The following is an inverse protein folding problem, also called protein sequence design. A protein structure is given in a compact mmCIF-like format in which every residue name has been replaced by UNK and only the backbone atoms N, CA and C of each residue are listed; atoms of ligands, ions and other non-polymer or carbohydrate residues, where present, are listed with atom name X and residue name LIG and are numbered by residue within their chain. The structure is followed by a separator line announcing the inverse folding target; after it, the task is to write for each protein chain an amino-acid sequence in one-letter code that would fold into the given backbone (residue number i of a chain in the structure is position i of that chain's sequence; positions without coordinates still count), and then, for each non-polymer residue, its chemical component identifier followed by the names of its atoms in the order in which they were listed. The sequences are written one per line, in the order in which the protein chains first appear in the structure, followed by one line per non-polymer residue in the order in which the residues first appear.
data_IF_284028311980
#
_entry.id   IF_284028311980
#
_cell.length_a   1.000
_cell.length_b   1.000
_cell.length_c   1.000
_cell.angle_alpha   90.00
_cell.angle_beta   90.00
_cell.angle_gamma   90.00
#
_symmetry.space_group_name_H-M   'P 1'
#
loop_
_entity.id
_entity.type
_entity.pdbx_description
1 polymer ?
#
# COMPACT_ATOMS: atom_id res chain seq x y z
N UNK A 1 11.77 -8.53 -19.38
CA UNK A 1 10.81 -9.28 -20.37
C UNK A 1 9.75 -9.92 -19.45
N UNK A 2 8.61 -9.56 -19.28
CA UNK A 2 7.36 -10.42 -19.52
C UNK A 2 6.48 -10.57 -19.85
N UNK A 3 6.08 -11.67 -20.08
CA UNK A 3 5.05 -11.89 -21.63
C UNK A 3 3.48 -12.32 -20.50
N UNK A 4 2.69 -11.89 -21.68
CA UNK A 4 1.60 -12.42 -20.97
C UNK A 4 0.83 -12.29 -22.75
N UNK A 5 0.32 -13.72 -22.39
CA UNK A 5 -0.03 -14.33 -23.43
C UNK A 5 -1.55 -14.62 -23.41
N UNK A 6 -2.58 -14.47 -24.38
CA UNK A 6 -4.24 -14.07 -24.54
C UNK A 6 -4.41 -15.59 -24.82
N UNK A 7 -5.42 -16.44 -24.13
CA UNK A 7 -7.10 -17.13 -24.74
C UNK A 7 -7.64 -17.25 -23.60
N UNK A 8 -8.70 -17.19 -24.28
CA UNK A 8 -10.28 -17.93 -24.66
C UNK A 8 -11.02 -18.13 -23.10
N UNK A 9 -11.70 -17.57 -22.69
CA UNK A 9 -13.73 -17.70 -22.88
C UNK A 9 -14.39 -19.02 -22.20
N UNK A 10 -15.48 -18.66 -21.27
CA UNK A 10 -16.20 -19.62 -21.17
C UNK A 10 -17.60 -18.40 -20.96
N UNK A 11 -18.77 -18.77 -21.89
CA UNK A 11 -19.95 -17.82 -22.03
C UNK A 11 -20.80 -18.50 -20.56
N UNK A 12 -21.41 -17.42 -19.67
CA UNK A 12 -22.69 -18.00 -19.01
C UNK A 12 -23.50 -16.91 -18.58
N UNK A 13 -24.66 -17.46 -19.43
CA UNK A 13 -25.71 -16.06 -19.41
C UNK A 13 -26.28 -16.38 -17.95
N UNK A 14 -26.78 -15.73 -17.12
CA UNK A 14 -27.66 -15.61 -16.44
C UNK A 14 -28.66 -14.08 -16.63
N UNK A 15 -30.04 -14.61 -16.59
CA UNK A 15 -31.43 -13.85 -16.86
C UNK A 15 -31.55 -12.83 -16.08
N UNK A 16 -32.14 -12.16 -16.82
CA UNK A 16 -32.79 -10.73 -16.55
C UNK A 16 -33.36 -11.03 -15.39
N UNK A 17 -33.41 -9.84 -14.22
CA UNK A 17 -34.66 -9.24 -13.25
C UNK A 17 -34.67 -7.41 -13.23
N UNK A 18 -35.53 -7.38 -13.65
CA UNK A 18 -36.34 -6.00 -14.37
C UNK A 18 -36.01 -4.75 -12.47
N UNK A 19 -35.20 -3.86 -13.15
CA UNK A 19 -35.48 -3.29 -11.94
C UNK A 19 -35.91 -1.79 -12.72
N UNK A 20 -36.87 -1.40 -11.74
CA UNK A 20 -37.32 0.27 -12.28
C UNK A 20 -36.41 1.32 -12.58
N UNK A 21 -36.01 2.45 -13.30
CA UNK A 21 -34.71 3.44 -13.09
C UNK A 21 -36.02 4.79 -12.00
N UNK A 22 -35.18 5.09 -11.49
CA UNK A 22 -35.62 6.19 -10.35
C UNK A 22 -34.80 7.19 -11.03
N UNK A 23 -35.09 8.16 -11.80
CA UNK A 23 -34.95 9.34 -12.50
C UNK A 23 -35.01 10.64 -11.22
N UNK A 24 -33.67 10.80 -10.92
CA UNK A 24 -33.42 12.69 -10.33
C UNK A 24 -32.08 12.85 -10.17
N UNK A 25 -31.80 14.33 -10.99
CA UNK A 25 -30.60 14.72 -11.23
C UNK A 25 -31.31 16.44 -11.94
N UNK A 26 -31.69 17.24 -11.17
CA UNK A 26 -32.34 18.21 -12.13
C UNK A 26 -31.44 19.65 -12.16
N UNK A 27 -30.03 19.53 -12.10
CA UNK A 27 -29.32 20.88 -12.35
C UNK A 27 -28.51 20.18 -13.41
N UNK A 28 -28.54 20.65 -14.21
CA UNK A 28 -28.14 19.89 -15.96
C UNK A 28 -27.15 21.31 -15.71
N UNK A 29 -25.55 21.42 -15.12
CA UNK A 29 -24.58 21.55 -15.55
C UNK A 29 -24.34 21.31 -16.70
N UNK A 30 -23.82 22.09 -17.94
CA UNK A 30 -23.54 21.77 -19.24
C UNK A 30 -21.73 21.67 -19.23
N UNK A 31 -21.33 20.21 -19.07
CA UNK A 31 -19.97 19.92 -19.02
C UNK A 31 -19.89 20.04 -20.58
N UNK A 32 -18.72 20.68 -20.88
CA UNK A 32 -18.09 21.12 -22.22
C UNK A 32 -16.85 19.25 -22.40
N UNK A 33 -17.87 18.42 -22.69
CA UNK A 33 -17.43 16.80 -22.91
C UNK A 33 -16.32 17.25 -24.46
N UNK A 34 -14.93 17.49 -24.05
CA UNK A 34 -13.81 16.96 -24.84
C UNK A 34 -12.74 15.96 -23.89
N UNK A 35 -13.00 14.81 -23.93
CA UNK A 35 -12.18 13.78 -23.28
C UNK A 35 -12.59 13.63 -21.66
N UNK A 36 -13.45 12.64 -21.76
CA UNK A 36 -12.83 12.08 -20.69
C UNK A 36 -12.37 10.89 -20.91
N UNK A 37 -11.08 11.38 -20.48
CA UNK A 37 -10.03 9.88 -20.26
C UNK A 37 -10.77 9.74 -18.32
N UNK A 38 -11.14 8.35 -18.82
CA UNK A 38 -11.67 7.16 -18.07
C UNK A 38 -10.77 7.51 -17.03
N UNK A 39 -11.52 8.20 -16.02
CA UNK A 39 -10.99 8.14 -14.34
C UNK A 39 -11.37 6.84 -14.00
N UNK A 40 -12.20 5.95 -14.13
CA UNK A 40 -12.62 4.56 -13.75
C UNK A 40 -11.55 3.42 -14.43
N UNK A 41 -10.72 3.76 -15.83
CA UNK A 41 -9.74 3.07 -15.73
C UNK A 41 -8.60 3.17 -15.05
N UNK A 42 -8.12 4.51 -14.64
CA UNK A 42 -6.81 4.36 -13.63
C UNK A 42 -7.37 3.99 -12.21
N UNK A 43 -8.19 3.97 -11.72
CA UNK A 43 -8.69 3.41 -10.48
C UNK A 43 -8.96 2.04 -10.48
N UNK A 44 -9.48 0.91 -12.08
CA UNK A 44 -8.93 0.07 -11.95
C UNK A 44 -7.90 -0.40 -12.58
N UNK A 45 -6.72 0.04 -13.04
CA UNK A 45 -5.65 -0.55 -13.27
C UNK A 45 -4.62 -0.12 -12.39
N UNK A 46 -4.51 -0.03 -11.04
CA UNK A 46 -4.51 0.62 -9.98
C UNK A 46 -5.25 -0.87 -8.79
N UNK A 47 -6.20 -0.90 -8.82
CA UNK A 47 -6.54 -1.87 -8.45
C UNK A 47 -6.44 -3.46 -8.95
N UNK A 48 -6.30 -4.00 -10.61
CA UNK A 48 -5.88 -4.77 -10.89
C UNK A 48 -4.45 -5.46 -10.26
N UNK A 49 -3.24 -3.98 -10.73
CA UNK A 49 -2.15 -4.18 -9.95
C UNK A 49 -1.51 -4.45 -8.64
N UNK A 50 -2.76 -3.73 -8.08
CA UNK A 50 -2.36 -4.64 -6.35
C UNK A 50 -3.05 -5.49 -6.22
N UNK A 51 -4.07 -6.08 -6.94
CA UNK A 51 -4.76 -7.53 -6.98
C UNK A 51 -3.36 -8.64 -7.27
N UNK A 52 -2.70 -8.43 -8.31
CA UNK A 52 -1.51 -9.06 -8.72
C UNK A 52 -0.47 -9.48 -7.74
N UNK A 53 -0.03 -8.29 -7.58
CA UNK A 53 0.95 -7.80 -6.20
C UNK A 53 -0.04 -8.82 -4.71
N UNK A 54 -0.80 -9.00 -4.39
CA UNK A 54 -1.08 -9.24 -3.36
C UNK A 54 -1.09 -10.63 -3.93
N UNK A 55 -1.68 -11.52 -4.52
CA UNK A 55 -1.24 -12.72 -5.66
C UNK A 55 -0.17 -13.73 -5.56
N UNK A 56 0.88 -12.36 -5.49
CA UNK A 56 2.20 -13.33 -5.48
C UNK A 56 2.91 -13.05 -4.05
N UNK A 57 2.75 -11.59 -3.45
CA UNK A 57 3.01 -12.10 -2.21
C UNK A 57 1.93 -13.17 -1.35
N UNK A 58 0.85 -13.92 -1.45
CA UNK A 58 0.33 -14.75 -1.04
C UNK A 58 1.42 -15.86 -1.27
N UNK A 59 1.29 -15.98 -2.88
CA UNK A 59 1.94 -17.54 -2.72
C UNK A 59 3.66 -17.47 -2.47
N UNK A 60 4.60 -16.54 -2.29
CA UNK A 60 5.48 -16.39 -1.64
C UNK A 60 5.60 -16.65 0.16
N UNK A 61 4.74 -15.77 0.68
CA UNK A 61 4.65 -16.18 2.15
C UNK A 61 4.32 -17.96 2.60
N UNK A 62 3.36 -18.42 1.43
CA UNK A 62 3.38 -19.72 1.50
C UNK A 62 4.51 -20.46 1.73
N UNK A 63 5.49 -19.75 0.17
CA UNK A 63 6.47 -20.75 0.40
C UNK A 63 7.61 -20.85 1.28
N UNK A 64 7.44 -19.19 1.60
CA UNK A 64 8.27 -18.83 3.01
C UNK A 64 8.00 -19.77 4.27
N UNK A 65 6.93 -19.94 4.80
CA UNK A 65 6.23 -21.13 5.50
C UNK A 65 7.01 -22.57 5.56
N UNK A 66 6.46 -23.15 4.15
CA UNK A 66 6.76 -24.36 3.71
C UNK A 66 8.32 -24.79 3.96
N UNK A 67 9.25 -23.64 3.72
CA UNK A 67 10.65 -23.88 3.72
C UNK A 67 11.19 -23.56 5.09
N UNK A 68 10.54 -22.95 5.98
CA UNK A 68 11.05 -22.67 7.32
C UNK A 68 10.34 -24.04 8.00
N UNK A 69 9.34 -24.50 7.58
CA UNK A 69 9.22 -25.74 8.72
C UNK A 69 9.53 -26.91 8.04
N UNK A 70 10.62 -26.89 6.77
CA UNK A 70 11.09 -27.73 5.95
C UNK A 70 12.49 -27.72 6.76
N UNK A 71 13.04 -26.55 7.44
CA UNK A 71 14.28 -26.37 7.44
C UNK A 71 14.11 -26.67 9.08
N UNK A 72 12.74 -26.17 9.68
CA UNK A 72 12.81 -26.92 11.33
C UNK A 72 12.61 -28.19 11.54
N UNK A 73 12.31 -29.56 10.38
CA UNK A 73 12.25 -30.54 11.03
C UNK A 73 13.24 -31.31 10.54
N UNK A 74 14.41 -30.64 9.93
CA UNK A 74 15.77 -31.33 9.06
C UNK A 74 16.50 -30.25 9.62
N UNK A 75 17.36 -30.02 10.32
CA UNK A 75 18.36 -28.85 10.79
C UNK A 75 20.08 -28.94 9.89
N UNK A 76 20.33 -30.69 10.17
CA UNK A 76 21.04 -30.78 10.13
C UNK A 76 21.72 -31.39 8.75
N UNK A 77 20.30 -30.90 7.97
CA UNK A 77 20.73 -31.77 6.14
C UNK A 77 21.10 -30.03 5.41
N UNK A 78 21.92 -30.13 4.79
CA UNK A 78 22.15 -29.10 3.51
C UNK A 78 21.10 -29.52 2.87
N UNK A 79 20.18 -28.99 2.86
CA UNK A 79 18.59 -29.08 2.21
C UNK A 79 19.03 -27.75 0.55
N UNK A 80 19.42 -29.31 -0.55
CA UNK A 80 18.86 -28.48 -1.94
C UNK A 80 17.48 -28.84 -1.95
N UNK A 81 16.91 -27.48 -2.44
CA UNK A 81 15.32 -27.48 -2.99
C UNK A 81 14.94 -27.36 -4.58
N UNK A 82 14.38 -28.33 -4.78
CA UNK A 82 13.72 -27.96 -6.25
C UNK A 82 13.24 -26.93 -6.70
N UNK A 83 12.87 -25.76 -6.94
CA UNK A 83 11.96 -24.74 -6.95
C UNK A 83 10.77 -24.89 -8.20
N UNK A 84 9.50 -24.78 -7.93
CA UNK A 84 8.86 -25.06 -8.70
C UNK A 84 9.03 -24.18 -9.87
N UNK A 85 8.28 -24.67 -11.19
CA UNK A 85 8.73 -23.57 -12.65
C UNK A 85 8.26 -22.55 -12.15
N UNK A 86 6.72 -21.86 -11.25
CA UNK A 86 6.20 -20.78 -11.50
C UNK A 86 6.89 -20.47 -10.05
N UNK A 87 7.69 -21.00 -8.58
CA UNK A 87 8.00 -19.96 -8.33
C UNK A 87 9.69 -19.34 -8.58
N UNK A 88 10.56 -20.29 -9.51
CA UNK A 88 11.61 -20.19 -9.95
C UNK A 88 10.95 -18.33 -10.78
N UNK A 89 9.91 -18.30 -11.77
CA UNK A 89 9.49 -17.26 -12.53
C UNK A 89 9.23 -16.13 -11.65
N UNK A 90 8.61 -16.21 -10.63
CA UNK A 90 7.93 -15.01 -9.16
C UNK A 90 9.19 -14.59 -8.93
N UNK A 91 10.33 -15.50 -8.19
CA UNK A 91 11.79 -14.94 -7.90
C UNK A 91 12.84 -14.55 -9.14
N UNK A 92 12.00 -14.09 -10.36
CA UNK A 92 13.09 -14.11 -11.71
C UNK A 92 14.40 -14.71 -11.64
N UNK A 93 14.17 -16.11 -11.64
CA UNK A 93 15.29 -17.26 -11.43
C UNK A 93 15.42 -17.96 -13.14
N UNK A 94 16.42 -17.43 -13.68
CA UNK A 94 16.73 -18.06 -15.20
C UNK A 94 16.78 -19.44 -15.56
N UNK A 95 17.15 -19.83 -14.39
CA UNK A 95 17.71 -21.49 -14.87
C UNK A 95 16.60 -22.36 -13.05
N UNK A 96 15.76 -23.30 -14.09
CA UNK A 96 15.47 -24.53 -12.43
C UNK A 96 16.84 -25.12 -12.01
N UNK A 97 17.05 -25.10 -11.09
CA UNK A 97 17.81 -25.17 -10.58
C UNK A 97 18.73 -26.01 -8.83
N UNK A 98 18.84 -26.82 -8.25
CA UNK A 98 18.72 -26.92 -6.88
C UNK A 98 19.43 -25.98 -6.31
N UNK A 99 18.76 -25.38 -5.48
CA UNK A 99 19.00 -23.94 -4.76
C UNK A 99 18.75 -24.64 -3.01
N UNK A 100 20.05 -24.27 -2.55
CA UNK A 100 20.16 -24.39 -1.28
C UNK A 100 19.50 -23.23 -0.34
N UNK A 101 18.40 -24.22 0.56
CA UNK A 101 17.32 -23.13 1.57
C UNK A 101 17.26 -22.09 1.90
N UNK A 102 18.40 -21.83 2.55
CA UNK A 102 18.77 -20.54 3.15
C UNK A 102 19.13 -19.13 2.05
N UNK A 103 19.34 -19.82 0.83
CA UNK A 103 19.38 -18.77 -0.90
C UNK A 103 17.96 -18.96 -1.50
N UNK A 104 17.29 -19.71 -0.70
CA UNK A 104 15.65 -19.60 -1.07
C UNK A 104 15.01 -19.11 -0.26
N UNK A 105 15.00 -19.01 0.72
CA UNK A 105 14.25 -18.16 1.53
C UNK A 105 14.66 -16.60 1.82
N UNK A 106 15.85 -16.35 1.28
CA UNK A 106 16.71 -14.97 1.69
C UNK A 106 15.78 -14.12 0.43
N UNK A 107 15.85 -15.25 -0.50
CA UNK A 107 15.33 -14.59 -1.99
C UNK A 107 13.97 -14.05 -2.11
N UNK A 108 13.16 -15.04 -1.65
CA UNK A 108 11.55 -15.08 -1.31
C UNK A 108 11.82 -13.76 -0.62
N UNK A 109 12.45 -13.39 0.81
CA UNK A 109 12.35 -12.50 1.84
C UNK A 109 12.51 -11.41 0.56
N UNK A 110 14.43 -11.33 0.38
CA UNK A 110 14.23 -10.22 -1.05
C UNK A 110 13.18 -9.69 -2.19
N UNK A 111 12.39 -10.53 -2.70
CA UNK A 111 11.26 -10.15 -3.20
C UNK A 111 10.14 -10.05 -2.17
N UNK A 112 9.64 -10.22 -1.41
CA UNK A 112 8.52 -9.52 -0.83
C UNK A 112 8.98 -8.47 -0.03
N UNK A 113 10.22 -8.07 0.19
CA UNK A 113 10.08 -6.56 0.51
C UNK A 113 10.33 -5.57 -1.21
N UNK A 114 10.79 -6.20 -2.33
CA UNK A 114 10.78 -5.71 -3.32
C UNK A 114 9.29 -5.60 -3.68
N UNK A 115 7.79 -6.34 -3.36
CA UNK A 115 6.54 -5.98 -3.60
C UNK A 115 6.04 -5.18 -2.67
N UNK A 116 6.37 -5.12 -1.83
CA UNK A 116 6.13 -4.05 -0.37
C UNK A 116 6.54 -2.66 -1.37
N UNK A 117 7.47 -2.59 -2.09
CA UNK A 117 7.94 -1.34 -2.40
C UNK A 117 7.45 -0.91 -4.07
N UNK A 118 7.26 -1.72 -4.67
CA UNK A 118 6.17 -2.11 -5.70
C UNK A 118 4.74 -1.77 -5.19
N UNK A 119 4.45 -1.89 -4.45
CA UNK A 119 2.60 -1.58 -3.63
C UNK A 119 3.05 -0.09 -3.06
N UNK A 120 3.82 0.20 -2.13
CA UNK A 120 4.06 1.92 -2.09
C UNK A 120 3.90 2.69 -3.52
N UNK A 121 4.94 2.61 -4.37
CA UNK A 121 4.57 2.59 -5.50
C UNK A 121 3.64 3.27 -5.87
N UNK A 122 2.95 2.33 -6.08
CA UNK A 122 1.50 1.77 -6.80
C UNK A 122 0.51 3.49 -5.44
N UNK A 123 0.33 3.34 -4.53
CA UNK A 123 -0.23 4.24 -3.56
C UNK A 123 0.31 5.51 -3.95
N UNK A 124 1.53 5.76 -4.29
CA UNK A 124 2.33 7.04 -5.05
C UNK A 124 1.24 7.55 -5.84
N UNK A 125 1.49 6.67 -6.76
CA UNK A 125 0.48 6.68 -8.51
C UNK A 125 -0.78 7.19 -8.37
N UNK A 126 -1.66 6.64 -7.42
CA UNK A 126 -2.86 6.65 -6.89
C UNK A 126 -3.13 8.06 -6.56
N UNK A 127 -1.92 8.72 -5.51
CA UNK A 127 -2.36 9.91 -4.60
C UNK A 127 -1.79 10.76 -6.09
N UNK A 128 -0.93 11.02 -7.00
CA UNK A 128 -0.83 11.50 -7.84
C UNK A 128 -2.09 11.82 -8.89
N UNK A 129 -2.57 10.87 -9.00
CA UNK A 129 -3.98 10.85 -10.01
C UNK A 129 -5.14 11.39 -9.26
N UNK A 130 -5.46 11.83 -8.36
CA UNK A 130 -6.07 12.33 -6.99
C UNK A 130 -6.10 14.06 -6.94
N UNK A 131 -4.67 14.06 -7.04
CA UNK A 131 -3.89 15.65 -7.17
C UNK A 131 -4.50 16.04 -8.41
N UNK A 132 -4.09 15.38 -9.91
CA UNK A 132 -4.56 15.70 -11.28
C UNK A 132 -6.08 15.88 -11.23
N UNK A 133 -7.58 15.29 -10.66
CA UNK A 133 -7.94 15.39 -10.62
C UNK A 133 -8.36 16.62 -9.93
N UNK A 134 -8.17 16.71 -8.86
CA UNK A 134 -7.98 18.34 -8.48
C UNK A 134 -7.72 19.29 -9.07
N UNK A 135 -6.82 19.20 -9.95
CA UNK A 135 -6.43 20.56 -10.44
C UNK A 135 -7.25 20.74 -11.75
N UNK A 136 -7.26 19.58 -12.54
CA UNK A 136 -8.34 19.33 -13.68
C UNK A 136 -9.83 20.07 -13.28
N UNK A 137 -10.46 19.52 -11.99
CA UNK A 137 -11.50 20.32 -11.67
C UNK A 137 -11.67 21.52 -11.79
N UNK A 138 -10.44 22.34 -11.34
CA UNK A 138 -10.89 23.58 -11.04
C UNK A 138 -9.75 24.46 -12.26
N UNK A 139 -9.10 23.60 -13.56
CA UNK A 139 -7.90 24.80 -13.93
C UNK A 139 -8.98 25.80 -14.71
N UNK A 140 -10.21 25.41 -14.84
CA UNK A 140 -11.19 25.97 -15.72
C UNK A 140 -11.80 27.20 -14.99
N UNK A 141 -11.87 27.11 -13.38
CA UNK A 141 -12.69 27.86 -12.64
C UNK A 141 -12.65 29.36 -13.10
N UNK A 142 -13.21 30.48 -12.22
CA UNK A 142 -13.64 31.82 -12.41
C UNK A 142 -12.69 32.23 -11.24
N UNK A 143 -12.08 33.26 -10.82
CA UNK A 143 -11.42 33.66 -9.68
C UNK A 143 -12.22 33.33 -8.04
N UNK A 144 -13.08 33.60 -8.44
CA UNK A 144 -14.09 33.49 -7.56
C UNK A 144 -14.18 32.18 -6.83
N UNK A 145 -14.45 31.21 -8.15
CA UNK A 145 -14.47 29.85 -7.69
C UNK A 145 -13.41 29.00 -7.16
N UNK A 146 -12.28 29.48 -7.93
CA UNK A 146 -10.82 29.23 -7.18
C UNK A 146 -10.79 29.74 -5.83
N UNK A 147 -10.68 31.02 -4.88
CA UNK A 147 -10.71 31.40 -3.90
C UNK A 147 -11.85 30.79 -3.22
N UNK A 148 -13.04 30.50 -3.38
CA UNK A 148 -13.97 29.37 -2.67
C UNK A 148 -13.49 27.51 -2.30
N UNK A 149 -13.11 27.17 -3.35
CA UNK A 149 -12.17 25.98 -3.24
C UNK A 149 -10.89 25.63 -2.55
N UNK A 150 -10.12 27.16 -2.49
CA UNK A 150 -9.19 27.15 -1.97
C UNK A 150 -9.26 27.35 -0.25
N UNK A 151 -10.50 27.87 0.04
CA UNK A 151 -11.00 28.21 1.74
C UNK A 151 -11.57 26.51 1.91
N UNK A 152 -12.28 26.35 1.26
CA UNK A 152 -12.73 24.78 1.56
C UNK A 152 -11.74 23.70 1.39
N UNK A 153 -10.64 23.95 0.90
CA UNK A 153 -9.83 22.92 0.89
C UNK A 153 -8.67 22.73 2.31
N UNK A 154 -8.45 24.26 2.57
CA UNK A 154 -7.83 24.96 3.93
C UNK A 154 -8.88 24.49 5.33
N UNK A 155 -10.31 24.25 5.00
CA UNK A 155 -11.17 24.44 5.90
C UNK A 155 -11.11 22.70 6.39
N UNK A 156 -11.30 22.12 5.38
CA UNK A 156 -11.20 20.42 5.59
C UNK A 156 -9.69 19.87 6.05
N UNK A 157 -8.44 20.43 5.56
CA UNK A 157 -7.52 20.30 6.19
C UNK A 157 -7.13 20.21 7.37
N UNK A 158 -7.63 21.91 8.23
CA UNK A 158 -7.61 21.87 9.41
C UNK A 158 -8.60 20.53 10.09
N UNK A 159 -9.46 20.16 9.35
CA UNK A 159 -10.21 19.40 10.60
C UNK A 159 -9.37 17.58 10.75
N UNK A 160 -8.59 17.66 9.48
CA UNK A 160 -8.08 16.40 9.42
C UNK A 160 -6.61 16.48 10.41
N UNK A 161 -6.46 17.26 10.38
CA UNK A 161 -4.88 17.17 11.32
C UNK A 161 -4.79 16.77 12.30
N UNK A 162 -5.38 15.95 13.34
CA UNK A 162 -5.24 15.57 14.68
C UNK A 162 -5.18 13.65 14.11
N UNK A 163 -3.59 14.23 13.86
CA UNK A 163 -3.42 12.37 14.41
C UNK A 163 -2.78 12.08 15.91
N UNK A 164 -3.78 11.25 16.11
CA UNK A 164 -3.56 10.65 17.51
C UNK A 164 -1.85 9.42 17.41
N UNK A 165 -1.28 9.68 18.05
CA UNK A 165 0.32 9.32 18.28
C UNK A 165 -0.04 7.49 17.73
N UNK A 166 0.97 7.05 16.92
CA UNK A 166 1.00 5.41 17.14
C UNK A 166 1.38 5.40 17.87
N UNK A 167 1.31 3.90 18.44
CA UNK A 167 2.29 3.55 19.45
C UNK A 167 3.57 3.04 18.37
N UNK A 168 4.86 2.65 19.32
CA UNK A 168 5.85 2.78 18.76
C UNK A 168 5.32 0.89 18.32
N UNK A 169 6.77 0.37 17.07
CA UNK A 169 6.15 -0.83 16.55
C UNK A 169 6.61 -1.55 17.45
N UNK A 170 6.14 -2.73 18.07
CA UNK A 170 6.36 -3.84 19.00
C UNK A 170 6.42 -3.23 20.19
N UNK A 171 5.63 -2.09 20.54
CA UNK A 171 5.94 -1.86 21.65
C UNK A 171 4.95 -2.58 22.63
N UNK A 172 4.99 -2.67 24.11
CA UNK A 172 3.79 -3.20 24.97
C UNK A 172 2.66 -2.53 24.99
N UNK A 173 2.86 -1.39 24.67
CA UNK A 173 1.93 -0.25 25.08
C UNK A 173 1.07 -0.84 23.48
N UNK A 174 1.05 -0.76 22.48
CA UNK A 174 0.40 -1.41 21.04
C UNK A 174 0.06 -2.78 21.56
N UNK A 175 -0.02 -3.62 22.07
CA UNK A 175 0.36 -5.14 22.19
C UNK A 175 -1.11 -4.99 23.20
N UNK A 176 -1.12 -4.18 24.20
CA UNK A 176 -2.07 -3.71 25.30
C UNK A 176 -3.35 -3.40 24.73
N UNK A 177 -3.41 -2.60 23.96
CA UNK A 177 -4.25 -1.76 23.11
C UNK A 177 -4.55 -2.70 22.44
N UNK A 178 -4.31 -3.31 21.39
CA UNK A 178 -5.14 -4.12 20.95
C UNK A 178 -5.77 -5.63 21.47
N UNK A 179 -5.16 -5.94 22.46
CA UNK A 179 -5.46 -7.15 23.37
C UNK A 179 -6.32 -6.06 24.26
N UNK A 180 -7.01 -5.47 24.17
CA UNK A 180 -8.15 -4.79 24.98
C UNK A 180 -8.93 -3.94 24.11
N UNK A 181 -8.50 -3.60 23.13
CA UNK A 181 -9.41 -3.01 22.28
C UNK A 181 -10.26 -3.95 20.95
N UNK A 182 -9.52 -4.45 20.67
CA UNK A 182 -9.60 -5.65 19.68
C UNK A 182 -10.05 -6.60 19.96
N UNK A 183 -9.04 -7.36 20.40
CA UNK A 183 -9.69 -8.55 21.06
C UNK A 183 -10.52 -8.38 22.29
N UNK A 184 -10.95 -7.60 22.49
CA UNK A 184 -11.87 -7.25 23.44
C UNK A 184 -11.76 -7.89 25.06
N UNK A 185 -10.42 -8.38 25.22
CA UNK A 185 -9.92 -9.50 26.50
C UNK A 185 -9.53 -8.19 27.85
N UNK A 186 -9.62 -8.81 29.04
CA UNK A 186 -9.21 -7.97 30.25
C UNK A 186 -7.96 -7.78 30.31
N UNK A 187 -7.57 -6.51 30.31
CA UNK A 187 -6.42 -5.77 30.60
C UNK A 187 -5.19 -6.84 31.64
N UNK A 188 -5.98 -7.62 32.69
CA UNK A 188 -5.50 -7.86 33.49
C UNK A 188 -4.79 -9.45 33.06
N UNK A 189 -5.42 -9.93 32.23
CA UNK A 189 -5.30 -11.07 31.36
C UNK A 189 -3.66 -10.53 30.26
N UNK A 190 -4.05 -9.68 30.15
CA UNK A 190 -2.23 -9.76 29.24
C UNK A 190 -1.42 -10.65 29.71
N UNK A 191 -0.48 -11.27 28.98
CA UNK A 191 0.69 -11.42 29.26
C UNK A 191 1.27 -11.60 27.37
N UNK A 192 2.45 -11.37 27.18
CA UNK A 192 3.16 -11.77 26.06
C UNK A 192 2.69 -12.68 25.11
N UNK A 193 2.96 -13.92 26.10
CA UNK A 193 2.51 -15.00 25.34
C UNK A 193 1.26 -15.14 25.14
N UNK A 194 0.32 -15.19 25.97
CA UNK A 194 -1.03 -15.06 25.42
C UNK A 194 -1.21 -14.44 24.28
N UNK A 195 -0.49 -13.24 23.97
CA UNK A 195 -0.99 -12.70 22.78
C UNK A 195 -0.22 -12.88 21.38
N UNK A 196 0.93 -13.30 21.87
CA UNK A 196 1.76 -14.44 20.59
C UNK A 196 0.78 -15.49 20.04
N UNK A 197 0.49 -16.43 21.06
CA UNK A 197 -0.58 -17.57 20.70
C UNK A 197 -1.82 -17.38 19.98
N UNK A 198 -2.55 -16.45 20.19
CA UNK A 198 -3.57 -16.10 19.98
C UNK A 198 -3.63 -15.38 18.50
N UNK A 199 -2.50 -14.55 17.87
CA UNK A 199 -2.51 -13.87 17.19
C UNK A 199 -1.46 -14.71 15.96
N UNK A 200 -0.67 -15.54 16.39
CA UNK A 200 -0.64 -17.25 15.56
C UNK A 200 -2.00 -17.56 15.17
N UNK A 201 -2.27 -17.00 13.88
CA UNK A 201 -3.74 -17.42 13.82
C UNK A 201 -3.61 -18.98 13.01
N UNK A 202 -2.74 -19.68 12.24
CA UNK A 202 -2.56 -20.87 11.61
C UNK A 202 -1.98 -21.96 12.57
N UNK A 203 -1.22 -21.90 13.85
CA UNK A 203 -0.33 -22.00 14.74
C UNK A 203 0.49 -22.97 14.52
N UNK A 204 0.89 -22.63 13.59
CA UNK A 204 2.55 -22.69 13.11
C UNK A 204 4.05 -22.46 13.83
N UNK A 205 3.67 -21.63 15.02
CA UNK A 205 4.41 -21.17 15.91
C UNK A 205 4.97 -19.81 15.36
N UNK A 206 5.03 -18.89 14.43
CA UNK A 206 5.55 -18.38 13.79
C UNK A 206 4.87 -16.71 13.34
N UNK A 207 4.86 -15.55 13.24
CA UNK A 207 3.83 -14.66 12.87
C UNK A 207 4.51 -14.42 11.30
N UNK A 208 3.65 -14.54 10.80
CA UNK A 208 4.02 -14.02 8.77
C UNK A 208 3.25 -12.70 9.11
N UNK A 209 4.27 -12.04 7.57
CA UNK A 209 3.99 -10.81 7.24
C UNK A 209 2.16 -10.63 7.47
N UNK A 210 1.11 -11.37 7.22
CA UNK A 210 -0.01 -10.88 7.26
C UNK A 210 -0.40 -11.20 8.87
N UNK A 211 -0.17 -12.34 9.88
CA UNK A 211 -0.12 -11.88 11.22
C UNK A 211 -0.09 -10.64 11.60
N UNK A 212 1.19 -10.25 11.26
CA UNK A 212 1.99 -9.04 11.67
C UNK A 212 0.95 -7.81 11.03
N UNK A 213 0.75 -7.67 9.69
CA UNK A 213 -0.44 -6.73 9.49
C UNK A 213 -1.84 -6.64 10.36
N UNK A 214 -2.03 -8.14 10.47
CA UNK A 214 -3.36 -7.85 11.13
C UNK A 214 -3.18 -7.16 12.72
N UNK A 215 -2.45 -7.61 13.82
CA UNK A 215 -2.08 -6.98 14.62
C UNK A 215 -1.67 -5.22 14.54
N UNK A 216 -1.29 -5.28 13.71
CA UNK A 216 -1.21 -3.61 13.65
C UNK A 216 -2.47 -2.76 13.01
N UNK A 217 -3.23 -3.51 12.73
CA UNK A 217 -4.77 -2.83 12.06
C UNK A 217 -5.22 -1.79 12.67
N UNK A 218 -5.15 -1.94 14.02
CA UNK A 218 -6.31 -1.29 14.91
C UNK A 218 -5.09 0.16 15.09
N UNK A 219 -3.98 -0.12 15.09
CA UNK A 219 -3.28 1.58 14.82
C UNK A 219 -3.93 2.58 13.85
N UNK A 220 -4.21 1.94 12.73
CA UNK A 220 -4.43 2.42 11.49
C UNK A 220 -6.28 2.84 11.57
N UNK A 221 -6.63 1.68 12.06
CA UNK A 221 -8.00 2.73 12.04
C UNK A 221 -8.21 4.31 12.49
N UNK A 222 -7.31 4.27 13.31
CA UNK A 222 -7.82 6.02 13.86
C UNK A 222 -7.38 7.04 12.14
N UNK A 223 -6.75 6.50 11.86
CA UNK A 223 -6.21 7.35 10.26
C UNK A 223 -7.71 7.82 9.55
N UNK A 224 -7.92 8.83 8.70
CA UNK A 224 -8.72 8.90 7.79
C UNK A 224 -9.27 8.51 6.98
N UNK A 225 -10.27 7.70 6.77
CA UNK A 225 -10.92 6.81 5.97
C UNK A 225 -11.42 7.60 4.42
N UNK A 226 -10.55 8.77 4.28
CA UNK A 226 -10.70 9.05 3.31
C UNK A 226 -8.91 8.95 2.29
N UNK A 227 -8.07 8.35 3.42
CA UNK A 227 -6.80 7.94 2.66
C UNK A 227 -6.54 6.94 2.54
N UNK A 228 -7.10 5.80 2.35
CA UNK A 228 -6.90 4.51 2.25
C UNK A 228 -5.62 4.06 1.87
N UNK A 229 -5.26 4.68 0.58
CA UNK A 229 -3.65 4.30 0.06
C UNK A 229 -2.32 4.82 1.57
N UNK A 230 -2.65 6.17 2.13
CA UNK A 230 -1.63 6.49 3.21
C UNK A 230 -2.06 5.42 4.44
N UNK A 231 -2.79 5.01 4.64
CA UNK A 231 -2.92 4.17 6.04
C UNK A 231 -2.26 2.78 5.48
N UNK A 232 -2.17 2.08 4.10
CA UNK A 232 -1.76 1.32 3.43
C UNK A 232 0.05 1.50 3.40
N UNK A 233 0.31 2.55 3.28
CA UNK A 233 1.99 2.77 3.43
C UNK A 233 2.34 2.41 4.66
N UNK A 234 1.60 3.37 5.70
CA UNK A 234 1.97 3.33 6.65
C UNK A 234 1.82 2.16 7.40
N UNK A 235 1.31 1.43 7.49
CA UNK A 235 0.75 -0.19 7.35
C UNK A 235 2.45 -1.23 6.89
N UNK A 236 2.97 -0.42 5.88
CA UNK A 236 3.78 -1.62 5.64
C UNK A 236 4.80 -0.91 5.97
N UNK A 237 5.38 0.31 6.38
CA UNK A 237 6.59 1.17 7.06
C UNK A 237 6.72 0.76 8.55
N UNK A 238 5.07 0.27 9.22
CA UNK A 238 5.65 0.31 10.56
C UNK A 238 5.70 -1.10 10.68
N UNK A 239 4.94 -2.36 9.53
CA UNK A 239 5.74 -3.44 9.75
C UNK A 239 7.13 -4.00 9.62
N UNK A 240 7.55 -3.34 8.31
CA UNK A 240 9.55 -3.67 8.23
C UNK A 240 10.06 -2.38 9.34
N UNK A 241 9.14 -2.22 9.97
CA UNK A 241 10.21 -1.13 11.12
C UNK A 241 9.77 -2.13 12.39
N UNK A 242 8.76 -2.94 12.14
CA UNK A 242 8.69 -4.26 13.46
C UNK A 242 9.91 -5.46 12.91
N UNK A 243 9.53 -5.63 11.65
CA UNK A 243 10.37 -6.44 11.22
C UNK A 243 12.65 -6.57 11.88
N UNK A 244 12.46 -5.63 11.28
CA UNK A 244 14.05 -4.59 11.44
C UNK A 244 14.52 -5.31 13.30
N UNK A 245 13.14 -4.68 13.94
CA UNK A 245 13.63 -4.41 15.25
C UNK A 245 13.13 -6.02 16.07
N UNK A 246 12.54 -7.41 15.41
CA UNK A 246 12.42 -8.07 16.02
C UNK A 246 12.79 -9.48 15.52
N UNK A 247 12.80 -9.40 14.08
CA UNK A 247 13.29 -10.66 13.22
C UNK A 247 14.80 -10.39 13.27
N UNK A 248 15.92 -11.22 14.43
CA UNK A 248 17.16 -11.26 14.31
C UNK A 248 17.83 -12.42 13.20
N UNK A 249 17.65 -12.94 12.81
CA UNK A 249 17.78 -14.04 12.11
C UNK A 249 17.39 -13.96 10.72
N UNK A 250 16.76 -13.07 10.10
CA UNK A 250 16.16 -12.20 9.05
C UNK A 250 15.07 -13.18 7.74
N UNK A 251 14.90 -14.27 8.47
CA UNK A 251 14.08 -15.27 7.91
C UNK A 251 12.25 -14.60 7.29
N UNK A 252 12.76 -13.50 7.66
CA UNK A 252 11.13 -12.75 7.38
C UNK A 252 9.98 -13.45 7.99
N UNK A 253 10.32 -14.23 9.11
CA UNK A 253 9.02 -14.40 10.14
C UNK A 253 9.42 -14.00 11.57
N UNK A 254 8.24 -13.93 12.25
CA UNK A 254 8.66 -13.64 13.91
C UNK A 254 8.52 -15.27 14.60
N UNK A 255 9.74 -15.97 15.23
CA UNK A 255 9.64 -17.03 16.03
C UNK A 255 9.10 -16.16 17.87
N UNK A 256 8.06 -17.07 18.40
CA UNK A 256 7.84 -17.19 19.73
C UNK A 256 9.04 -16.33 21.08
N UNK A 257 10.51 -17.16 19.99
CA UNK A 257 11.96 -17.20 20.75
C UNK A 257 11.79 -15.05 20.46
N UNK A 258 12.03 -14.88 19.35
CA UNK A 258 12.43 -13.46 19.10
C UNK A 258 11.37 -12.72 19.61
N UNK A 259 10.06 -12.72 19.40
CA UNK A 259 8.84 -11.91 19.90
C UNK A 259 9.16 -11.76 21.89
N UNK A 260 9.62 -13.20 22.15
CA UNK A 260 9.34 -12.69 24.15
C UNK A 260 11.04 -11.98 24.45
N UNK A 261 11.90 -12.18 23.65
CA UNK A 261 13.13 -11.70 23.58
C UNK A 261 12.60 -10.00 23.34
N UNK A 262 12.36 -9.61 22.55
CA UNK A 262 12.04 -8.21 22.17
C UNK A 262 10.93 -7.47 23.01
N UNK A 263 9.88 -8.18 23.64
CA UNK A 263 8.48 -7.65 24.32
C UNK A 263 9.45 -7.74 25.70
N UNK A 264 10.19 -8.23 25.97
CA UNK A 264 10.46 -8.30 27.69
C UNK A 264 11.18 -7.11 27.77
N UNK A 265 12.35 -6.76 26.69
CA UNK A 265 13.32 -5.96 26.66
C UNK A 265 12.70 -4.33 27.28
N UNK A 266 13.88 -3.68 28.05
CA UNK A 266 13.51 -1.91 28.37
C UNK A 266 13.03 -1.46 26.58
N UNK A 267 13.41 -1.94 25.97
CA UNK A 267 13.25 -1.01 24.38
C UNK A 267 11.29 -0.98 24.02
N UNK A 268 10.73 -2.78 24.36
CA UNK A 268 9.23 -2.64 24.27
C UNK A 268 8.75 -1.87 25.09
N UNK A 269 9.10 -1.78 26.26
CA UNK A 269 8.44 -1.32 27.35
C UNK A 269 8.40 0.61 27.14
N UNK A 270 9.50 1.31 26.63
CA UNK A 270 9.26 2.45 26.40
C UNK A 270 8.91 2.50 25.03
N UNK A 271 7.81 3.09 24.99
CA UNK A 271 6.83 3.87 23.91
C UNK A 271 6.96 5.42 23.60
N UNK A 272 8.05 5.55 22.95
CA UNK A 272 8.36 6.19 21.98
C UNK A 272 7.20 7.20 21.10
N UNK A 273 6.48 6.40 20.94
CA UNK A 273 5.79 6.65 19.53
C UNK A 273 6.29 6.26 18.67
N UNK A 274 5.62 5.60 17.27
CA UNK A 274 5.67 6.00 15.49
C UNK A 274 5.50 7.19 15.16
N UNK A 275 6.08 7.38 14.11
CA UNK A 275 5.95 8.21 13.28
C UNK A 275 6.40 8.05 11.58
N UNK A 276 5.51 8.18 10.66
CA UNK A 276 5.73 7.82 9.26
C UNK A 276 7.46 8.38 8.94
N UNK A 277 7.75 7.50 8.24
CA UNK A 277 8.98 8.03 7.93
C UNK A 277 8.47 8.77 6.19
N UNK A 278 7.82 9.88 6.84
CA UNK A 278 7.08 11.30 5.88
C UNK A 278 8.54 11.90 5.41
N UNK A 279 9.17 11.50 4.16
CA UNK A 279 9.87 12.74 3.79
C UNK A 279 8.85 13.93 3.29
N UNK A 280 9.62 14.88 4.59
CA UNK A 280 8.47 16.23 4.11
C UNK A 280 8.16 16.73 2.97
N UNK A 281 8.75 16.44 2.11
CA UNK A 281 8.48 16.79 0.63
C UNK A 281 7.68 15.26 -0.60
N UNK A 282 6.79 14.87 0.78
CA UNK A 282 6.02 14.31 -0.37
C UNK A 282 4.37 13.82 0.10
N UNK A 283 3.98 14.70 1.31
CA UNK A 283 2.58 15.03 1.22
C UNK A 283 2.02 15.82 0.02
N UNK A 284 1.48 15.07 -1.00
CA UNK A 284 0.90 15.66 -2.02
C UNK A 284 -0.32 15.27 -1.54
N UNK A 285 -1.41 14.86 -0.61
CA UNK A 285 -2.66 15.53 0.07
C UNK A 285 -2.25 16.92 0.04
N UNK A 286 -1.47 17.97 0.52
CA UNK A 286 -0.73 19.25 1.10
C UNK A 286 -1.51 20.32 -0.40
N UNK A 287 -1.39 19.54 -1.83
CA UNK A 287 -1.77 20.08 -2.93
C UNK A 287 -2.90 21.48 -3.15
N UNK A 288 -2.74 22.21 -2.88
CA UNK A 288 -4.56 22.65 -3.16
C UNK A 288 -4.86 22.54 -4.37
N UNK A 289 -6.64 22.75 -4.63
CA UNK A 289 -7.02 22.63 -5.98
C UNK A 289 -6.33 23.75 -6.94
N UNK A 290 -5.37 24.70 -6.93
CA UNK A 290 -4.89 25.14 -7.74
C UNK A 290 -3.60 25.49 -7.91
N UNK A 291 -2.94 24.46 -8.83
CA UNK A 291 -1.31 24.13 -8.48
C UNK A 291 -0.27 25.72 -8.58
N UNK A 292 0.16 25.77 -7.88
CA UNK A 292 1.50 26.58 -8.35
C UNK A 292 3.29 25.81 -9.25
N UNK A 293 3.74 26.95 -9.28
CA UNK A 293 4.84 26.15 -10.52
C UNK A 293 5.88 24.97 -9.78
N UNK A 294 5.97 25.57 -7.94
CA UNK A 294 6.55 24.12 -7.63
C UNK A 294 5.53 22.76 -7.25
N UNK A 295 4.68 22.69 -6.93
CA UNK A 295 3.73 21.98 -6.99
C UNK A 295 3.70 21.19 -8.80
N UNK A 296 3.86 21.86 -9.74
CA UNK A 296 3.85 21.25 -10.86
C UNK A 296 4.97 21.00 -11.48
N UNK A 297 6.20 21.13 -10.44
CA UNK A 297 7.41 20.56 -11.48
C UNK A 297 8.58 19.24 -9.86
N UNK A 298 7.46 19.07 -8.56
CA UNK A 298 6.79 18.14 -7.81
C UNK A 298 6.07 17.03 -8.70
N UNK A 299 5.16 16.91 -8.83
CA UNK A 299 4.35 16.33 -10.06
C UNK A 299 5.04 15.49 -11.09
N UNK A 300 5.91 16.62 -11.87
CA UNK A 300 6.52 16.37 -13.23
C UNK A 300 7.41 15.38 -12.71
N UNK A 301 8.73 15.54 -11.38
CA UNK A 301 9.44 14.94 -10.81
C UNK A 301 9.19 13.61 -10.41
N UNK A 302 7.97 13.22 -9.72
CA UNK A 302 7.18 11.84 -9.45
C UNK A 302 6.83 10.86 -10.83
N UNK A 303 6.04 11.62 -11.78
CA UNK A 303 5.71 10.87 -13.06
C UNK A 303 6.84 10.64 -13.63
N UNK A 304 8.57 11.51 -13.52
CA UNK A 304 9.92 10.97 -14.29
C UNK A 304 10.44 9.86 -13.40
N UNK A 305 10.35 10.07 -12.29
CA UNK A 305 10.51 8.57 -11.38
C UNK A 305 10.12 7.53 -11.43
N UNK A 306 8.66 7.41 -11.75
CA UNK A 306 7.74 6.51 -12.25
C UNK A 306 8.62 5.71 -13.53
N UNK A 307 7.97 7.10 -14.59
CA UNK A 307 8.61 6.21 -15.78
C UNK A 307 9.77 6.04 -15.84
N UNK A 308 11.23 5.70 -14.75
CA UNK A 308 12.18 5.13 -14.75
C UNK A 308 12.22 4.08 -14.47
N UNK A 309 11.63 3.63 -13.66
CA UNK A 309 11.18 2.23 -12.64
C UNK A 309 10.54 1.44 -13.35
N UNK A 310 9.15 2.35 -13.56
CA UNK A 310 8.40 0.97 -14.58
C UNK A 310 7.84 1.80 -16.15
N UNK A 311 8.59 1.48 -17.03
CA UNK A 311 8.39 2.20 -18.08
C UNK A 311 7.62 1.90 -19.21
N UNK A 312 7.05 0.40 -19.04
CA UNK A 312 5.98 -0.08 -19.41
C UNK A 312 4.70 -0.50 -18.72
N UNK A 313 4.42 0.67 -17.77
CA UNK A 313 3.38 0.84 -16.67
C UNK A 313 2.20 1.56 -17.71
N UNK A 314 1.15 0.65 -17.59
CA UNK A 314 -0.35 2.27 -18.68
C UNK A 314 -0.73 2.64 -17.53
N UNK A 315 -0.48 2.35 -16.52
CA UNK A 315 -0.79 3.70 -14.82
C UNK A 315 0.00 4.72 -15.91
N UNK A 316 1.12 4.53 -15.54
CA UNK A 316 2.20 5.85 -15.85
C UNK A 316 1.95 6.42 -16.62
N UNK A 317 1.65 5.77 -18.10
CA UNK A 317 1.60 6.63 -19.34
C UNK A 317 0.49 7.33 -19.51
N UNK A 318 -0.51 7.18 -18.75
CA UNK A 318 -2.10 7.52 -18.69
C UNK A 318 -1.73 9.12 -17.34
N UNK A 319 -1.27 8.67 -16.64
CA UNK A 319 -0.64 9.61 -15.63
C UNK A 319 -0.04 11.12 -16.31
N UNK A 320 1.35 10.32 -17.17
CA UNK A 320 2.21 11.35 -17.98
C UNK A 320 0.97 12.31 -18.74
N UNK A 321 -0.17 11.76 -19.30
CA UNK A 321 -0.71 12.23 -20.74
C UNK A 321 -1.73 13.34 -20.02
N UNK A 322 -2.46 12.84 -18.85
CA UNK A 322 -2.99 14.04 -18.15
C UNK A 322 -2.30 15.13 -17.27
N UNK A 323 -1.38 14.59 -17.13
CA UNK A 323 -0.55 15.99 -16.69
C UNK A 323 0.28 16.87 -17.78
N UNK A 324 0.04 16.53 -18.85
CA UNK A 324 0.89 17.36 -20.16
C UNK A 324 -0.27 17.87 -21.04
N UNK A 325 -1.33 16.95 -20.54
CA UNK A 325 -2.92 18.25 -21.20
C UNK A 325 -3.07 19.21 -20.32
N UNK A 326 -3.19 18.99 -18.63
CA UNK A 326 -3.44 19.51 -18.00
C UNK A 326 -2.58 20.90 -17.55
N UNK A 327 -1.19 20.47 -17.74
CA UNK A 327 -0.26 21.84 -18.10
C UNK A 327 -0.32 22.75 -19.29
N UNK A 328 -1.01 22.00 -20.39
CA UNK A 328 -1.54 23.14 -21.37
C UNK A 328 -2.68 24.00 -20.81
N UNK A 329 -3.57 23.50 -21.05
CA UNK A 329 -4.61 24.00 -20.21
C UNK A 329 -4.37 24.96 -19.03
N UNK A 330 -3.53 24.70 -18.35
CA UNK A 330 -2.59 25.85 -17.24
C UNK A 330 -2.32 27.14 -18.13
N UNK A 331 -1.39 26.65 -19.12
CA UNK A 331 -1.17 27.66 -19.82
C UNK A 331 -1.63 28.47 -20.89
N UNK A 332 -2.85 27.74 -21.06
CA UNK A 332 -3.82 28.64 -22.22
C UNK A 332 -4.66 29.59 -21.33
N UNK A 333 -4.68 29.11 -20.26
CA UNK A 333 -5.96 30.31 -18.87
C UNK A 333 -5.10 31.34 -18.85
N UNK A 334 -3.91 31.00 -18.46
CA UNK A 334 -2.45 32.09 -18.36
C UNK A 334 -2.47 33.12 -18.81
N UNK A 335 -2.81 32.58 -20.38
CA UNK A 335 -2.70 33.33 -21.38
C UNK A 335 -3.90 34.64 -21.93
N UNK A 336 -5.01 33.76 -21.56
CA UNK A 336 -6.65 34.61 -21.58
C UNK A 336 -6.49 35.40 -20.40
N UNK A 337 -6.26 35.52 -19.17
CA UNK A 337 -6.00 36.48 -18.12
C UNK A 337 -4.78 37.04 -17.58
N UNK A 338 -4.07 37.75 -18.42
CA UNK A 338 -2.67 37.57 -17.90
C UNK A 338 -2.78 38.65 -16.55
#
# INVERSE_FOLDING_TARGET
MRWIAIAFGISLSISLFHCVPVDKNPFGKKTNKSQDFEIEDITNLSKLEQSNLGVLKYKLNRALLELIETKHKHPDVVQKIHLSSTLAKILKIDNESDIDIDVALRRIKERLDEIDKEEVEIFNEVEISKVLDRWEDHVNDTATEREKAKREFEAKKMVHHKQEKFHGPGSQALEKDVWKNEDEMPEDNYSPRNFFLIHDLNSDGVWDSEEISAVLNSEFDQLDEDRPERAEEYRIQMRQSLMKLVDKNQDGVIDYGEHMDYINSSKAVIDNGWEPDDDEDEDLDDFGPIPDDKELDKIAAKIRHFERTDPDSKLIEQLKDRFVHLKREIELNRSRHP
#
